data_IF_561323723616
#
_entry.id   IF_561323723616
#
_cell.length_a   1.000
_cell.length_b   1.000
_cell.length_c   1.000
_cell.angle_alpha   90.00
_cell.angle_beta   90.00
_cell.angle_gamma   90.00
#
_symmetry.space_group_name_H-M   'P 1'
#
loop_
_entity.id
_entity.type
_entity.pdbx_description
1 polymer ?
#
# COMPACT_ATOMS: atom_id res chain seq x y z
N UNK A 1 -19.01 23.00 20.11
CA UNK A 1 -18.75 23.04 19.05
C UNK A 1 -17.63 22.63 18.27
N UNK A 2 -16.57 23.26 18.92
CA UNK A 2 -15.14 23.14 18.48
C UNK A 2 -14.39 21.99 19.15
N UNK A 3 -14.58 22.46 20.21
CA UNK A 3 -13.33 21.13 21.50
C UNK A 3 -14.22 20.19 21.37
N UNK A 4 -15.70 19.64 20.95
CA UNK A 4 -15.91 18.22 20.39
C UNK A 4 -15.97 18.15 19.49
N UNK A 5 -15.67 18.78 18.16
CA UNK A 5 -14.84 18.24 16.74
C UNK A 5 -13.49 17.88 17.01
N UNK A 6 -12.48 18.78 18.17
CA UNK A 6 -11.31 18.44 18.38
C UNK A 6 -10.89 17.32 18.80
N UNK A 7 -11.94 16.63 19.77
CA UNK A 7 -11.60 15.36 20.63
C UNK A 7 -12.23 14.81 19.68
N UNK A 8 -13.31 14.56 18.62
CA UNK A 8 -13.46 13.89 17.62
C UNK A 8 -12.21 13.11 16.43
N UNK A 9 -11.72 14.19 16.05
CA UNK A 9 -10.30 14.52 15.44
C UNK A 9 -9.17 13.78 16.33
N UNK A 10 -8.81 13.94 17.29
CA UNK A 10 -7.91 13.34 18.08
C UNK A 10 -8.13 11.84 18.34
N UNK A 11 -9.22 11.81 18.68
CA UNK A 11 -9.33 10.35 18.95
C UNK A 11 -9.61 9.14 17.58
N UNK A 12 -10.49 10.20 16.70
CA UNK A 12 -10.65 9.40 15.12
C UNK A 12 -9.25 8.75 14.37
N UNK A 13 -8.84 9.95 14.24
CA UNK A 13 -7.35 9.99 13.20
C UNK A 13 -6.42 9.15 13.33
N UNK A 14 -5.90 8.74 14.80
CA UNK A 14 -4.75 7.71 15.19
C UNK A 14 -5.69 6.05 14.96
N UNK A 15 -6.49 6.41 15.27
CA UNK A 15 -7.19 4.93 14.81
C UNK A 15 -7.44 4.70 13.22
N UNK A 16 -8.05 5.72 12.22
CA UNK A 16 -7.60 5.37 11.00
C UNK A 16 -6.08 5.23 10.66
N UNK A 17 -5.18 5.59 10.94
CA UNK A 17 -4.07 6.13 10.80
C UNK A 17 -3.06 4.85 10.69
N UNK A 18 -3.92 3.48 11.92
CA UNK A 18 -3.68 2.53 12.20
C UNK A 18 -3.72 1.36 11.18
N UNK A 19 -4.85 1.59 9.90
CA UNK A 19 -5.12 1.13 8.91
C UNK A 19 -4.36 2.06 7.45
N UNK A 20 -3.60 2.76 7.73
CA UNK A 20 -2.84 3.39 6.78
C UNK A 20 -1.44 2.91 6.83
N UNK A 21 -1.02 1.89 6.16
CA UNK A 21 0.84 1.30 6.92
C UNK A 21 1.30 2.30 5.76
N UNK A 22 1.28 3.45 5.09
CA UNK A 22 1.72 3.73 3.87
C UNK A 22 3.07 4.00 4.57
N UNK A 23 3.59 4.99 6.01
CA UNK A 23 4.54 4.95 6.73
C UNK A 23 5.26 4.63 6.68
N UNK A 24 4.92 2.92 7.09
CA UNK A 24 5.46 2.06 7.20
C UNK A 24 6.18 1.24 5.67
N UNK A 25 5.72 1.45 5.54
CA UNK A 25 5.85 0.86 3.59
C UNK A 25 7.05 1.75 2.92
N UNK A 26 6.85 3.07 3.24
CA UNK A 26 7.61 3.93 2.86
C UNK A 26 8.96 3.66 2.89
N UNK A 27 9.45 3.58 4.68
CA UNK A 27 9.97 3.07 5.49
C UNK A 27 11.10 2.39 4.75
N UNK A 28 10.54 1.07 4.61
CA UNK A 28 10.84 -0.43 4.45
C UNK A 28 11.41 -0.14 2.86
N UNK A 29 11.05 0.75 2.00
CA UNK A 29 11.68 0.72 0.66
C UNK A 29 13.01 1.71 1.02
N UNK A 30 12.82 3.04 1.99
CA UNK A 30 14.20 3.64 1.97
C UNK A 30 15.04 3.10 2.40
N UNK A 31 14.92 2.35 3.14
CA UNK A 31 16.26 1.10 3.98
C UNK A 31 16.62 0.19 3.10
N UNK A 32 15.55 -0.58 2.31
CA UNK A 32 15.90 -1.65 1.44
C UNK A 32 16.38 -1.25 0.08
N UNK A 33 15.87 -0.27 -0.39
CA UNK A 33 16.06 0.20 -1.99
C UNK A 33 16.40 1.55 -1.99
N UNK A 34 18.11 1.81 -1.65
CA UNK A 34 18.36 3.34 -1.57
C UNK A 34 18.47 4.24 -2.93
N UNK A 35 18.14 3.46 -4.25
CA UNK A 35 18.36 3.65 -5.64
C UNK A 35 16.62 4.13 -5.78
N UNK A 36 16.88 5.42 -5.50
CA UNK A 36 15.26 6.20 -6.15
C UNK A 36 14.79 6.38 -7.46
N UNK A 37 16.00 6.31 -8.39
CA UNK A 37 15.37 5.90 -9.90
C UNK A 37 14.68 4.40 -10.04
N UNK A 38 14.49 3.89 -9.43
CA UNK A 38 13.88 2.47 -9.31
C UNK A 38 12.63 2.71 -8.88
N UNK A 39 11.23 2.65 -10.05
CA UNK A 39 10.26 3.16 -9.57
C UNK A 39 9.38 1.98 -8.97
N UNK A 40 8.61 2.70 -7.60
CA UNK A 40 7.55 1.78 -6.92
C UNK A 40 6.33 1.01 -8.12
N UNK A 41 6.57 -0.34 -8.55
CA UNK A 41 5.40 -0.68 -9.40
C UNK A 41 3.95 -0.90 -8.32
N UNK A 42 2.85 -0.89 -9.14
CA UNK A 42 1.66 -1.31 -8.02
C UNK A 42 1.06 -2.21 -9.39
N UNK A 43 0.59 -3.16 -8.57
CA UNK A 43 -0.10 -4.29 -9.30
C UNK A 43 -2.07 -3.90 -9.36
N UNK A 44 -2.70 -3.18 -9.97
CA UNK A 44 -3.91 -3.29 -10.40
C UNK A 44 -4.77 -2.41 -9.51
N UNK A 45 -4.26 -1.61 -8.48
CA UNK A 45 -4.81 -0.30 -8.26
C UNK A 45 -3.84 0.92 -7.49
N UNK A 46 -3.98 1.84 -7.09
CA UNK A 46 -3.49 3.27 -6.75
C UNK A 46 -4.47 3.67 -5.25
N UNK A 47 -3.09 3.72 -4.62
CA UNK A 47 -3.30 4.41 -3.78
C UNK A 47 -2.61 5.81 -3.43
N UNK A 48 -3.68 6.61 -3.74
CA UNK A 48 -3.12 8.44 -3.21
C UNK A 48 -1.80 8.60 -2.85
N UNK A 49 -2.12 8.25 -1.37
CA UNK A 49 -0.98 8.54 -0.42
C UNK A 49 0.43 7.80 -0.58
N UNK A 50 0.47 7.11 -1.01
CA UNK A 50 1.83 6.09 -1.48
C UNK A 50 2.46 6.43 -1.91
N UNK A 51 2.57 7.60 -2.90
CA UNK A 51 3.91 8.22 -3.32
C UNK A 51 4.54 9.12 -2.34
N UNK A 52 3.94 10.22 -1.80
CA UNK A 52 4.23 10.56 -0.66
C UNK A 52 5.22 9.98 0.10
N UNK A 53 4.83 8.99 0.48
CA UNK A 53 5.77 8.27 1.40
C UNK A 53 6.45 7.37 1.29
N UNK A 54 6.76 6.92 -0.43
CA UNK A 54 7.59 5.93 -1.49
C UNK A 54 8.79 7.06 -1.69
N UNK A 55 8.87 8.16 -1.74
CA UNK A 55 9.43 9.34 -2.26
C UNK A 55 10.39 8.98 -3.47
N UNK A 56 9.33 8.44 -4.52
CA UNK A 56 9.76 8.07 -5.37
C UNK A 56 8.68 7.79 -6.73
N UNK A 57 9.32 7.19 -7.86
CA UNK A 57 7.78 7.62 -8.93
C UNK A 57 7.19 6.03 -8.66
N UNK A 58 5.72 6.68 -8.53
CA UNK A 58 4.98 5.55 -8.47
C UNK A 58 4.13 5.04 -9.73
N UNK A 59 4.35 4.07 -10.14
CA UNK A 59 3.73 3.51 -11.67
C UNK A 59 2.75 2.73 -11.11
N UNK A 60 1.77 3.17 -11.31
CA UNK A 60 0.09 2.44 -10.63
C UNK A 60 -0.72 1.84 -11.95
N UNK A 61 -1.46 1.46 -11.12
CA UNK A 61 -2.58 0.28 -12.55
C UNK A 61 -1.69 -0.72 -13.15
N UNK A 62 -0.94 -1.37 -12.66
CA UNK A 62 -0.09 -1.98 -13.63
C UNK A 62 -0.33 -3.13 -13.68
N UNK A 63 -0.49 -4.21 -14.95
CA UNK A 63 -1.20 -5.33 -15.30
C UNK A 63 -0.05 -6.19 -14.22
N UNK A 64 -0.02 -7.58 -13.87
CA UNK A 64 0.68 -8.37 -13.05
C UNK A 64 1.70 -8.79 -14.71
N UNK A 65 1.50 -9.16 -16.05
CA UNK A 65 2.39 -9.05 -16.87
C UNK A 65 3.38 -8.58 -17.20
N UNK A 66 3.12 -7.11 -17.18
CA UNK A 66 4.00 -5.76 -17.50
C UNK A 66 5.05 -5.81 -16.38
N UNK A 67 4.48 -6.27 -14.87
CA UNK A 67 4.84 -6.35 -14.09
C UNK A 67 6.08 -6.95 -14.30
N UNK A 68 5.69 -8.30 -14.98
CA UNK A 68 7.06 -9.86 -15.11
C UNK A 68 7.86 -9.26 -16.26
N UNK A 69 7.29 -8.34 -16.92
CA UNK A 69 8.20 -8.01 -18.04
C UNK A 69 9.22 -7.16 -17.56
N UNK A 70 8.94 -6.49 -16.76
CA UNK A 70 9.40 -5.01 -16.59
C UNK A 70 10.76 -6.13 -15.63
N UNK A 71 10.72 -7.29 -14.83
CA UNK A 71 11.52 -7.82 -13.88
C UNK A 71 12.38 -8.61 -14.65
N UNK A 72 12.34 -9.15 -15.88
CA UNK A 72 13.45 -9.42 -16.90
C UNK A 72 14.76 -8.53 -17.13
N UNK A 73 14.16 -7.09 -17.18
CA UNK A 73 15.46 -6.21 -17.67
C UNK A 73 15.77 -5.79 -16.70
N UNK A 74 15.09 -5.04 -15.67
CA UNK A 74 15.17 -4.21 -14.55
C UNK A 74 15.00 -4.62 -13.03
N UNK A 75 16.04 -4.48 -11.96
CA UNK A 75 15.96 -4.10 -10.98
C UNK A 75 14.01 -4.06 -10.44
N UNK A 76 13.47 -4.91 -10.02
CA UNK A 76 12.27 -4.64 -9.35
C UNK A 76 11.68 -4.56 -8.29
N UNK A 77 11.59 -2.95 -7.86
CA UNK A 77 10.40 -2.70 -6.66
C UNK A 77 8.92 -2.94 -6.54
N UNK A 78 8.49 -3.67 -6.53
CA UNK A 78 6.96 -3.14 -6.56
C UNK A 78 5.78 -4.08 -5.28
N UNK A 79 4.55 -3.37 -5.04
CA UNK A 79 3.38 -4.08 -4.33
C UNK A 79 2.49 -4.77 -5.32
N UNK A 80 2.25 -5.91 -5.23
CA UNK A 80 1.75 -7.41 -5.55
C UNK A 80 0.40 -7.72 -4.99
N UNK A 81 0.01 -8.39 -5.23
CA UNK A 81 -0.82 -9.49 -4.77
C UNK A 81 -0.63 -10.86 -4.57
N UNK A 82 -1.17 -11.93 -4.07
CA UNK A 82 -0.60 -13.06 -3.77
C UNK A 82 -0.50 -13.86 -5.25
N UNK A 83 -1.28 -13.70 -6.11
CA UNK A 83 -1.47 -14.15 -7.09
C UNK A 83 -0.17 -13.82 -7.91
N UNK A 84 0.00 -12.53 -7.79
CA UNK A 84 1.54 -11.80 -8.38
C UNK A 84 2.51 -12.27 -7.87
N UNK A 85 3.01 -11.90 -6.50
CA UNK A 85 4.07 -12.68 -5.90
C UNK A 85 4.34 -14.36 -6.46
N UNK A 86 3.51 -14.89 -6.82
CA UNK A 86 3.76 -16.51 -7.62
C UNK A 86 4.30 -16.82 -8.49
N UNK A 87 4.13 -15.17 -9.39
CA UNK A 87 4.56 -15.50 -10.67
C UNK A 87 5.96 -14.78 -10.87
N UNK A 88 6.28 -14.41 -9.62
CA UNK A 88 7.94 -13.79 -9.79
C UNK A 88 8.46 -14.38 -9.27
N UNK A 89 10.09 -14.63 -10.28
CA UNK A 89 11.11 -15.65 -9.62
C UNK A 89 11.71 -15.14 -8.52
N UNK A 90 11.90 -16.17 -7.56
CA UNK A 90 12.89 -15.29 -6.39
C UNK A 90 12.78 -14.16 -6.15
N UNK A 91 11.67 -12.80 -5.60
CA UNK A 91 11.52 -12.14 -4.97
C UNK A 91 12.19 -11.76 -3.34
N UNK A 92 12.60 -10.99 -3.39
CA UNK A 92 12.85 -10.60 -2.05
C UNK A 92 11.60 -10.06 -1.20
N UNK A 93 10.79 -10.89 -0.13
CA UNK A 93 9.42 -9.70 0.49
C UNK A 93 10.31 -8.92 1.92
N UNK A 94 9.91 -7.54 1.06
CA UNK A 94 10.42 -6.32 2.11
C UNK A 94 9.52 -6.34 3.04
N UNK A 95 8.22 -6.36 2.89
CA UNK A 95 7.01 -6.12 3.35
C UNK A 95 5.50 -7.08 2.99
N UNK A 96 4.75 -7.30 4.14
CA UNK A 96 3.70 -7.86 4.06
C UNK A 96 2.65 -6.80 4.60
N UNK A 97 1.19 -6.85 4.23
CA UNK A 97 0.22 -6.39 4.93
C UNK A 97 -0.70 -5.93 4.33
N UNK A 98 -2.10 -5.56 4.80
CA UNK A 98 -3.16 -5.03 4.43
C UNK A 98 -3.65 -3.69 4.15
N UNK A 99 -4.21 -3.51 2.71
CA UNK A 99 -4.34 -2.10 2.32
C UNK A 99 -6.02 -2.09 2.12
N UNK A 100 -6.72 -1.14 2.26
CA UNK A 100 -7.92 -0.42 1.71
C UNK A 100 -7.44 -0.73 0.02
N UNK A 101 -9.20 -1.34 -0.31
CA UNK A 101 -9.48 -1.63 -1.44
C UNK A 101 -10.37 -1.24 -2.43
N UNK A 102 -11.40 -0.99 -1.14
CA UNK A 102 -12.90 -0.68 -1.99
C UNK A 102 -13.17 1.28 -2.29
N UNK A 103 -12.33 1.63 -2.91
CA UNK A 103 -12.01 3.02 -3.64
C UNK A 103 -11.21 3.70 -2.79
N UNK A 104 -11.02 4.98 -3.10
CA UNK A 104 -10.56 6.10 -2.32
C UNK A 104 -10.93 6.30 -0.66
N UNK A 105 -9.93 6.43 0.16
CA UNK A 105 -9.76 6.77 1.32
C UNK A 105 -10.12 8.60 1.51
N UNK A 106 -10.57 9.20 0.23
CA UNK A 106 -11.62 10.47 0.60
C UNK A 106 -12.53 10.13 0.67
N UNK A 107 -12.96 9.21 0.13
CA UNK A 107 -14.69 8.45 0.57
C UNK A 107 -14.58 8.12 1.97
N UNK A 108 -14.39 9.55 2.61
CA UNK A 108 -14.51 8.98 4.54
C UNK A 108 -15.40 8.51 5.00
N UNK A 109 -16.52 8.61 4.91
CA UNK A 109 -17.31 7.60 5.54
C UNK A 109 -17.27 6.15 5.49
N UNK A 110 -16.86 5.82 4.50
CA UNK A 110 -17.51 4.65 3.19
C UNK A 110 -15.89 3.79 3.84
N UNK A 111 -14.96 4.34 3.93
CA UNK A 111 -13.43 4.51 4.59
C UNK A 111 -13.93 3.67 6.18
N UNK A 112 -14.54 4.67 6.37
CA UNK A 112 -14.63 4.72 8.46
C UNK A 112 -15.62 3.20 8.31
N UNK A 113 -16.37 2.96 7.72
CA UNK A 113 -17.15 1.95 7.55
C UNK A 113 -16.21 0.78 7.83
N UNK A 114 -15.59 0.50 6.85
CA UNK A 114 -14.72 -0.36 6.80
C UNK A 114 -13.50 -0.76 7.55
N UNK A 115 -13.09 0.45 8.81
CA UNK A 115 -12.47 0.59 9.37
C UNK A 115 -12.98 0.08 10.88
N UNK A 116 -14.34 0.20 10.93
CA UNK A 116 -15.46 0.05 11.57
C UNK A 116 -15.91 -2.00 11.73
N UNK A 117 -15.96 -2.07 10.32
CA UNK A 117 -15.69 -3.80 10.24
C UNK A 117 -14.73 -4.49 10.46
N UNK A 118 -13.00 -3.66 9.90
CA UNK A 118 -12.13 -4.58 10.21
C UNK A 118 -11.75 -4.44 12.12
N UNK A 119 -12.11 -3.50 12.56
CA UNK A 119 -11.67 -3.88 13.94
C UNK A 119 -12.72 -5.05 15.14
N UNK A 120 -13.83 -5.67 14.43
CA UNK A 120 -14.70 -6.66 14.71
C UNK A 120 -14.40 -7.98 13.88
N UNK A 121 -12.74 -7.72 13.45
CA UNK A 121 -12.50 -8.85 12.33
C UNK A 121 -13.20 -8.99 10.80
N UNK A 122 -13.70 -8.20 10.57
CA UNK A 122 -13.79 -8.52 9.52
C UNK A 122 -13.38 -7.63 8.30
N UNK A 123 -12.01 -8.19 7.38
CA UNK A 123 -11.48 -7.35 6.51
C UNK A 123 -11.81 -7.29 4.82
N UNK A 124 -12.63 -7.66 4.81
CA UNK A 124 -13.18 -7.56 3.35
C UNK A 124 -13.11 -6.29 2.81
N UNK A 125 -12.93 -4.91 3.43
CA UNK A 125 -12.63 -3.99 2.71
C UNK A 125 -11.10 -3.53 2.61
N UNK A 126 -10.23 -4.62 2.57
CA UNK A 126 -9.00 -4.60 2.61
C UNK A 126 -8.23 -5.78 1.77
N UNK A 127 -7.26 -5.88 1.49
CA UNK A 127 -6.33 -7.24 0.86
C UNK A 127 -5.31 -6.52 1.17
N UNK A 128 -4.41 -8.20 0.99
CA UNK A 128 -3.04 -7.91 1.64
C UNK A 128 -2.53 -8.31 -0.11
N UNK A 129 -1.42 -7.16 0.57
CA UNK A 129 -0.46 -6.97 -0.35
C UNK A 129 1.36 -7.45 0.20
N UNK A 130 1.75 -7.59 -0.32
CA UNK A 130 3.52 -8.12 -1.00
C UNK A 130 4.08 -6.61 -1.43
N UNK A 131 5.56 -5.64 -0.60
CA UNK A 131 6.09 -5.39 -1.27
C UNK A 131 7.16 -6.05 -1.51
N UNK A 132 7.78 -6.10 -2.47
CA UNK A 132 8.34 -7.14 -3.40
C UNK A 132 10.14 -6.58 -4.07
N UNK A 133 11.15 -6.94 -3.62
CA UNK A 133 12.38 -6.38 -4.59
C UNK A 133 12.94 -7.80 -5.35
N UNK A 134 13.91 -7.68 -6.45
CA UNK A 134 14.48 -8.13 -7.31
C UNK A 134 15.04 -7.81 -8.05
N UNK A 135 16.44 -8.03 -7.75
CA UNK A 135 18.05 -7.41 -8.63
C UNK A 135 17.37 -8.19 -10.00
#
# INVERSE_FOLDING_TARGET
MLTTFLIFAVSLLPLVEKFRPYDKIGQVINDNVPEKDIPLIVEGYFWHNLPFYAKRKVLRDYPIQKIIEYSKEKPLLALVTREGLQKINNPEILWTGRLYRKGSESRFAVFLKYIRKALRGDYSGFEVRYLIFKR
#
